data_IF_510754644147
#
_entry.id   IF_510754644147
#
_cell.length_a   1.000
_cell.length_b   1.000
_cell.length_c   1.000
_cell.angle_alpha   90.00
_cell.angle_beta   90.00
_cell.angle_gamma   90.00
#
_symmetry.space_group_name_H-M   'P 1'
#
loop_
_entity.id
_entity.type
_entity.pdbx_description
1 polymer ?
#
# COMPACT_ATOMS: atom_id res chain seq x y z
N UNK A 1 1.32 -22.05 20.54
CA UNK A 1 -0.09 -21.52 21.85
C UNK A 1 -0.39 -20.50 20.94
N UNK A 2 -2.00 -20.37 20.86
CA UNK A 2 -2.85 -18.79 20.83
C UNK A 2 -2.53 -18.29 22.08
N UNK A 3 -1.74 -16.71 21.86
CA UNK A 3 -2.11 -15.96 23.58
C UNK A 3 -3.40 -15.67 23.78
N UNK A 4 -4.14 -16.74 24.49
CA UNK A 4 -5.76 -16.55 24.39
C UNK A 4 -5.90 -15.28 25.88
N UNK A 5 -4.31 -15.34 26.74
CA UNK A 5 -4.64 -13.90 27.62
C UNK A 5 -2.91 -13.53 27.30
N UNK A 6 -2.72 -12.40 27.31
CA UNK A 6 -1.37 -11.66 27.68
C UNK A 6 -0.91 -11.64 29.39
N UNK A 7 -0.48 -12.98 29.68
CA UNK A 7 -0.28 -13.08 31.27
C UNK A 7 0.97 -13.68 31.72
N UNK A 8 1.44 -13.93 32.79
CA UNK A 8 2.79 -14.04 32.95
C UNK A 8 3.84 -14.33 31.65
N UNK A 9 4.78 -15.40 31.57
CA UNK A 9 5.55 -15.75 30.40
C UNK A 9 5.36 -15.01 29.30
N UNK A 10 3.98 -14.95 28.66
CA UNK A 10 3.58 -14.51 27.47
C UNK A 10 4.10 -13.25 27.43
N UNK A 11 3.33 -12.48 28.33
CA UNK A 11 3.76 -10.80 28.76
C UNK A 11 4.79 -10.71 28.64
N UNK A 12 5.91 -11.03 29.13
CA UNK A 12 6.94 -11.11 29.39
C UNK A 12 7.84 -11.00 27.86
N UNK A 13 7.35 -11.92 27.28
CA UNK A 13 8.01 -12.46 25.39
C UNK A 13 7.56 -11.07 24.62
N UNK A 14 6.33 -10.57 24.69
CA UNK A 14 5.52 -9.74 24.50
C UNK A 14 5.93 -8.35 24.33
N UNK A 15 6.65 -8.08 25.66
CA UNK A 15 7.29 -6.98 26.09
C UNK A 15 8.87 -6.93 25.77
N UNK A 16 9.81 -8.32 26.00
CA UNK A 16 10.88 -8.49 25.19
C UNK A 16 10.86 -7.58 23.71
N UNK A 17 9.89 -8.28 23.02
CA UNK A 17 9.71 -8.44 21.71
C UNK A 17 9.65 -6.84 21.34
N UNK A 18 8.21 -6.22 21.88
CA UNK A 18 8.27 -5.05 21.70
C UNK A 18 9.38 -3.89 21.88
N UNK A 19 10.11 -3.91 23.29
CA UNK A 19 11.59 -3.34 23.29
C UNK A 19 12.42 -3.58 22.36
N UNK A 20 12.40 -4.88 21.57
CA UNK A 20 13.41 -5.10 20.42
C UNK A 20 12.97 -4.62 18.98
N UNK A 21 11.85 -4.30 19.06
CA UNK A 21 11.11 -3.65 18.25
C UNK A 21 11.28 -1.75 18.11
N UNK A 22 10.78 -1.37 19.34
CA UNK A 22 11.54 -0.25 19.82
C UNK A 22 12.95 0.22 19.37
N UNK A 23 13.51 -0.34 20.21
CA UNK A 23 15.08 -0.17 19.86
C UNK A 23 15.79 0.11 18.33
N UNK A 24 15.15 -0.93 17.54
CA UNK A 24 15.38 -0.90 15.91
C UNK A 24 14.72 0.54 15.42
N UNK A 25 14.19 1.13 16.18
CA UNK A 25 12.96 1.98 15.64
C UNK A 25 13.95 3.39 16.13
N UNK A 26 14.08 3.25 17.24
CA UNK A 26 15.34 4.26 18.11
C UNK A 26 16.68 4.83 17.48
N UNK A 27 17.30 3.20 17.09
CA UNK A 27 18.29 2.80 16.79
C UNK A 27 18.21 3.84 14.74
N UNK A 28 17.51 3.46 14.27
CA UNK A 28 17.22 3.90 13.18
C UNK A 28 17.37 5.19 13.00
N UNK A 29 16.45 5.86 13.74
CA UNK A 29 16.08 7.51 14.08
C UNK A 29 17.45 8.24 14.17
N UNK A 30 17.67 7.81 15.64
CA UNK A 30 19.24 8.57 15.63
C UNK A 30 20.02 8.24 14.90
N UNK A 31 20.22 7.78 13.60
CA UNK A 31 21.14 7.66 12.80
C UNK A 31 20.99 8.11 11.56
N UNK A 32 19.85 8.53 11.46
CA UNK A 32 19.07 8.81 10.29
C UNK A 32 19.30 10.63 10.10
N UNK A 33 19.51 10.99 8.89
CA UNK A 33 18.81 12.63 8.60
C UNK A 33 17.87 13.35 7.70
N UNK A 34 17.18 11.97 7.16
CA UNK A 34 16.13 11.97 6.56
C UNK A 34 15.02 11.03 6.95
N UNK A 35 13.95 11.19 6.79
CA UNK A 35 12.67 10.22 6.58
C UNK A 35 12.94 9.09 5.93
N UNK A 36 13.21 9.34 4.35
CA UNK A 36 13.62 7.90 3.99
C UNK A 36 14.61 7.47 4.01
N UNK A 37 16.00 7.85 5.05
CA UNK A 37 16.94 7.28 5.44
C UNK A 37 15.94 6.38 6.65
N UNK A 38 15.35 7.29 7.88
CA UNK A 38 14.93 6.15 8.86
C UNK A 38 14.03 4.99 7.82
N UNK A 39 13.72 4.69 7.59
CA UNK A 39 12.69 3.96 6.97
C UNK A 39 13.37 2.91 5.92
N UNK A 40 14.30 3.63 5.38
CA UNK A 40 15.49 2.62 4.73
C UNK A 40 15.91 1.49 5.73
N UNK A 41 16.79 2.40 6.60
CA UNK A 41 17.49 2.08 8.09
C UNK A 41 16.49 0.53 8.63
N UNK A 42 15.64 1.25 9.14
CA UNK A 42 14.45 -0.08 10.07
C UNK A 42 14.20 -1.37 8.52
N UNK A 43 13.80 -0.91 6.97
CA UNK A 43 13.75 -2.58 6.26
C UNK A 43 15.02 -3.23 6.36
N UNK A 44 16.30 -2.06 6.30
CA UNK A 44 17.34 -3.08 5.82
C UNK A 44 17.92 -3.68 6.67
N UNK A 45 17.21 -3.59 8.33
CA UNK A 45 17.67 -4.06 9.46
C UNK A 45 16.65 -5.63 9.71
N UNK A 46 15.01 -5.47 9.27
CA UNK A 46 14.44 -6.15 9.00
C UNK A 46 14.76 -7.26 8.06
N UNK A 47 14.75 -6.77 6.92
CA UNK A 47 15.06 -8.02 5.61
C UNK A 47 16.31 -8.55 5.45
N UNK A 48 17.47 -7.57 5.86
CA UNK A 48 19.02 -7.90 5.63
C UNK A 48 19.28 -8.58 6.85
N UNK A 49 19.04 -8.16 8.15
CA UNK A 49 19.96 -8.42 9.16
C UNK A 49 18.83 -9.51 9.88
N UNK A 50 17.40 -9.51 10.34
CA UNK A 50 16.81 -10.76 10.78
C UNK A 50 16.32 -11.52 10.19
N UNK A 51 15.88 -11.03 8.82
CA UNK A 51 15.29 -11.64 7.89
C UNK A 51 16.10 -12.66 6.79
N UNK A 52 17.52 -11.65 6.69
CA UNK A 52 18.73 -12.60 5.60
C UNK A 52 18.71 -13.07 4.30
N UNK A 53 17.96 -11.53 4.02
CA UNK A 53 16.86 -11.58 2.20
C UNK A 53 17.99 -10.74 1.61
N UNK A 54 19.11 -10.78 1.73
CA UNK A 54 20.08 -9.85 0.42
C UNK A 54 19.25 -9.14 -0.37
N UNK A 55 18.11 -8.42 0.04
CA UNK A 55 17.52 -7.60 -0.96
C UNK A 55 18.18 -5.95 -0.69
N UNK A 56 18.32 -5.75 -1.63
CA UNK A 56 18.97 -3.94 -1.98
C UNK A 56 17.57 -2.99 -1.82
N UNK A 57 17.58 -2.10 -1.12
CA UNK A 57 17.08 -1.08 -0.74
C UNK A 57 17.39 0.30 -1.65
N UNK A 58 16.57 0.89 -2.81
CA UNK A 58 17.13 1.76 -3.64
C UNK A 58 16.23 2.71 -3.20
N UNK A 59 16.57 3.77 -3.08
CA UNK A 59 15.71 5.20 -2.71
C UNK A 59 15.61 5.92 -3.59
N UNK A 60 14.69 6.64 -4.75
CA UNK A 60 14.15 7.13 -5.91
C UNK A 60 14.38 8.41 -5.02
N UNK A 61 14.72 8.68 -3.66
CA UNK A 61 15.00 10.17 -3.24
C UNK A 61 16.87 10.40 -3.63
N UNK A 62 17.31 9.41 -3.69
CA UNK A 62 19.07 8.91 -3.82
C UNK A 62 18.99 10.22 -4.98
N UNK A 63 19.85 10.84 -5.06
CA UNK A 63 20.43 12.29 -6.21
C UNK A 63 20.84 11.65 -7.27
N UNK A 64 21.73 10.34 -6.88
CA UNK A 64 22.64 9.44 -8.17
C UNK A 64 21.49 8.85 -8.78
N UNK A 65 20.47 8.11 -7.95
CA UNK A 65 19.50 7.58 -8.61
C UNK A 65 18.35 8.08 -9.27
N UNK A 66 18.26 9.60 -9.27
CA UNK A 66 17.67 11.16 -9.73
C UNK A 66 18.42 10.39 -11.10
N UNK A 67 19.86 11.08 -11.24
CA UNK A 67 20.94 11.15 -12.19
C UNK A 67 20.44 9.53 -13.06
N UNK A 68 20.33 8.31 -13.01
CA UNK A 68 20.29 7.59 -13.76
C UNK A 68 18.87 7.44 -14.20
N UNK A 69 17.34 8.36 -13.29
CA UNK A 69 16.54 7.84 -13.93
C UNK A 69 15.86 9.69 -15.21
N UNK A 70 16.90 9.99 -14.97
CA UNK A 70 16.77 11.03 -16.10
C UNK A 70 16.16 11.14 -17.62
N UNK A 71 17.04 10.21 -18.24
CA UNK A 71 16.47 9.66 -19.57
C UNK A 71 15.81 8.83 -19.71
N UNK A 72 14.78 8.21 -18.68
CA UNK A 72 13.39 7.98 -18.89
C UNK A 72 11.98 8.95 -18.85
N UNK A 73 12.67 9.95 -18.32
CA UNK A 73 12.23 11.17 -17.80
C UNK A 73 11.97 11.55 -19.09
N UNK A 74 13.01 12.06 -19.63
CA UNK A 74 12.96 12.60 -21.13
C UNK A 74 12.39 11.97 -22.20
N UNK A 75 12.47 10.64 -22.17
CA UNK A 75 11.70 9.87 -22.92
C UNK A 75 10.46 9.82 -22.70
N UNK A 76 9.97 10.04 -21.85
CA UNK A 76 8.26 10.07 -21.03
C UNK A 76 7.72 11.82 -21.61
N UNK A 77 8.63 12.74 -21.62
CA UNK A 77 8.22 14.30 -21.91
C UNK A 77 8.53 13.87 -23.30
N UNK A 78 9.36 13.72 -24.22
CA UNK A 78 9.12 13.65 -25.34
C UNK A 78 7.87 13.74 -26.43
N UNK A 79 7.66 14.53 -27.01
CA UNK A 79 6.03 14.99 -27.47
C UNK A 79 5.74 14.33 -27.88
N UNK A 80 6.06 12.80 -28.94
CA UNK A 80 5.21 11.98 -29.38
C UNK A 80 4.74 11.16 -28.33
N UNK A 81 5.51 11.18 -27.60
CA UNK A 81 5.74 9.43 -26.53
C UNK A 81 4.31 10.28 -25.35
N UNK A 82 4.31 11.40 -24.84
CA UNK A 82 3.56 12.20 -24.48
C UNK A 82 2.22 12.22 -24.84
N UNK A 83 2.27 12.33 -26.07
CA UNK A 83 0.71 12.33 -27.17
C UNK A 83 0.01 11.03 -26.51
N UNK A 84 0.87 9.96 -26.86
CA UNK A 84 0.32 8.50 -27.42
C UNK A 84 -0.23 8.26 -26.03
N UNK A 85 0.76 8.81 -25.01
CA UNK A 85 0.47 8.03 -23.29
C UNK A 85 -1.05 9.14 -22.71
N UNK A 86 -0.81 10.57 -23.16
CA UNK A 86 -2.23 10.98 -22.69
C UNK A 86 -3.61 10.89 -23.65
N UNK A 87 -3.40 10.34 -24.62
CA UNK A 87 -4.29 10.01 -25.60
C UNK A 87 -4.90 8.57 -24.61
N UNK A 88 -3.85 7.49 -24.60
CA UNK A 88 -4.16 6.21 -24.06
C UNK A 88 -5.12 5.90 -22.57
N UNK A 89 -4.48 7.13 -22.18
CA UNK A 89 -5.08 6.81 -20.68
C UNK A 89 -5.95 7.47 -20.66
N UNK A 90 -6.01 8.72 -21.51
CA UNK A 90 -7.68 8.95 -21.21
C UNK A 90 -8.41 8.11 -22.15
N UNK A 91 -8.63 7.28 -23.20
CA UNK A 91 -9.42 6.68 -23.67
C UNK A 91 -9.66 5.43 -22.44
N UNK A 92 -8.24 4.76 -22.06
CA UNK A 92 -8.57 3.72 -20.87
C UNK A 92 -9.66 4.33 -19.44
N UNK A 93 -9.45 5.29 -19.04
CA UNK A 93 -10.13 5.94 -18.42
C UNK A 93 -11.40 6.15 -18.82
N UNK A 94 -11.93 6.06 -19.62
CA UNK A 94 -13.58 6.32 -20.19
C UNK A 94 -14.44 4.73 -20.54
N UNK A 95 -13.01 3.73 -21.11
CA UNK A 95 -13.87 2.75 -20.86
C UNK A 95 -13.55 1.61 -19.70
N UNK A 96 -12.93 2.01 -18.61
CA UNK A 96 -13.18 1.98 -17.17
C UNK A 96 -14.50 2.05 -16.56
N UNK A 97 -14.58 3.74 -16.80
CA UNK A 97 -15.92 4.04 -16.74
C UNK A 97 -17.06 4.13 -17.58
N UNK A 98 -17.14 3.63 -18.17
CA UNK A 98 -18.23 2.94 -19.70
C UNK A 98 -18.71 1.71 -19.07
N UNK A 99 -17.77 1.00 -18.26
CA UNK A 99 -17.65 -0.30 -17.70
C UNK A 99 -18.33 -0.36 -16.46
N UNK A 100 -18.67 0.76 -15.93
CA UNK A 100 -19.31 0.62 -14.54
C UNK A 100 -18.27 0.84 -13.27
N UNK A 101 -17.21 0.70 -13.68
CA UNK A 101 -15.84 0.82 -12.95
C UNK A 101 -15.39 2.22 -11.95
N UNK A 102 -14.75 2.23 -11.07
CA UNK A 102 -13.82 4.01 -10.67
C UNK A 102 -12.42 3.54 -11.83
N UNK A 103 -12.12 4.59 -12.40
CA UNK A 103 -10.84 4.65 -12.88
C UNK A 103 -9.72 4.88 -11.53
N UNK A 104 -8.67 4.44 -11.82
CA UNK A 104 -7.63 3.90 -10.31
C UNK A 104 -6.91 5.66 -10.51
N UNK A 105 -7.04 6.48 -11.70
CA UNK A 105 -6.44 7.67 -12.01
C UNK A 105 -7.38 8.68 -12.77
N UNK A 106 -7.17 9.86 -12.39
CA UNK A 106 -8.35 10.94 -13.38
C UNK A 106 -7.33 10.71 -14.50
N UNK A 107 -8.21 11.63 -15.86
CA UNK A 107 -8.03 11.85 -16.70
C UNK A 107 -6.54 13.12 -16.62
N UNK A 108 -5.71 12.96 -18.02
CA UNK A 108 -4.31 13.70 -17.71
C UNK A 108 -4.58 14.86 -19.20
N UNK A 109 -4.59 16.37 -18.81
CA UNK A 109 -4.86 17.42 -19.56
C UNK A 109 -3.81 17.27 -20.86
N UNK A 110 -3.67 18.28 -21.73
CA UNK A 110 -2.48 18.46 -22.49
C UNK A 110 -1.49 19.17 -22.02
N UNK A 111 -1.36 19.74 -20.69
CA UNK A 111 -0.16 20.59 -20.08
C UNK A 111 0.36 19.63 -19.39
N UNK A 112 0.05 18.04 -18.76
CA UNK A 112 0.40 16.96 -18.06
C UNK A 112 2.28 16.67 -18.09
N UNK A 113 3.17 16.87 -17.00
CA UNK A 113 4.26 16.63 -17.30
C UNK A 113 4.64 15.20 -16.18
N UNK A 114 5.27 14.14 -16.98
CA UNK A 114 6.09 12.62 -16.49
C UNK A 114 6.03 12.76 -14.99
N UNK A 115 6.70 14.00 -14.12
CA UNK A 115 7.52 14.39 -12.87
C UNK A 115 6.95 15.46 -12.06
N UNK A 116 7.51 15.24 -10.97
CA UNK A 116 6.98 16.69 -10.13
C UNK A 116 8.75 17.23 -10.13
N UNK A 117 8.79 18.75 -10.02
CA UNK A 117 9.96 19.43 -9.84
C UNK A 117 9.42 20.06 -7.75
N UNK A 118 10.94 19.73 -7.40
CA UNK A 118 11.19 19.69 -5.62
C UNK A 118 12.25 20.72 -5.93
N UNK A 119 11.43 22.12 -5.48
CA UNK A 119 11.92 23.01 -4.41
C UNK A 119 13.19 23.90 -3.82
N UNK A 120 13.91 24.12 -4.59
CA UNK A 120 15.57 24.06 -4.27
C UNK A 120 15.77 25.40 -3.10
N UNK A 121 14.33 26.14 -3.04
CA UNK A 121 14.40 26.52 -1.80
C UNK A 121 14.79 25.82 0.06
N UNK A 122 15.49 26.54 0.30
CA UNK A 122 15.87 25.34 1.70
C UNK A 122 14.82 25.64 2.85
N UNK A 123 14.14 26.57 3.27
CA UNK A 123 12.54 26.94 3.72
C UNK A 123 11.69 26.20 2.82
N UNK A 124 11.35 25.45 1.90
CA UNK A 124 10.35 24.91 1.26
C UNK A 124 10.59 23.08 2.15
N UNK A 125 11.68 22.51 2.32
CA UNK A 125 11.91 21.75 2.41
C UNK A 125 11.57 20.44 1.14
N UNK A 126 12.03 20.75 0.29
CA UNK A 126 11.66 20.19 -1.10
C UNK A 126 10.93 19.86 -1.26
N UNK A 127 9.75 21.40 -1.27
CA UNK A 127 8.14 20.78 -1.20
C UNK A 127 7.89 20.61 -3.07
N UNK A 128 7.37 19.63 -3.20
CA UNK A 128 7.27 19.19 -4.48
C UNK A 128 6.22 19.94 -5.26
N UNK A 129 6.31 20.51 -6.63
CA UNK A 129 5.57 21.15 -7.44
C UNK A 129 5.26 20.96 -8.72
N UNK A 130 3.94 20.66 -8.87
CA UNK A 130 3.43 20.01 -10.53
C UNK A 130 3.98 21.06 -11.13
N UNK A 131 4.63 20.52 -12.42
CA UNK A 131 4.41 21.28 -13.48
C UNK A 131 3.38 21.44 -14.80
N UNK A 132 3.72 21.94 -15.40
CA UNK A 132 2.40 22.07 -16.74
C UNK A 132 3.32 22.75 -17.76
N UNK A 133 3.14 21.67 -18.45
CA UNK A 133 3.14 21.52 -20.57
C UNK A 133 2.79 22.62 -21.08
N UNK A 134 3.30 23.59 -21.85
CA UNK A 134 3.29 23.93 -23.15
C UNK A 134 4.21 23.76 -23.64
N UNK A 135 3.22 23.50 -25.23
CA UNK A 135 4.25 23.70 -26.82
C UNK A 135 3.96 24.98 -27.14
N UNK A 136 5.59 24.94 -27.47
CA UNK A 136 5.87 26.15 -28.07
C UNK A 136 6.77 25.96 -29.71
N UNK A 137 6.53 24.46 -30.12
CA UNK A 137 6.70 24.41 -31.30
C UNK A 137 8.34 23.66 -31.11
N UNK A 138 9.32 24.19 -31.30
CA UNK A 138 10.74 22.94 -31.47
C UNK A 138 10.94 23.49 -29.82
N UNK A 139 10.24 23.71 -28.79
CA UNK A 139 10.30 23.92 -27.65
C UNK A 139 9.23 23.61 -26.35
N UNK A 140 9.12 22.92 -25.66
CA UNK A 140 8.24 22.76 -24.73
C UNK A 140 9.23 23.79 -23.52
N UNK A 141 8.05 24.79 -22.80
CA UNK A 141 8.25 24.90 -21.66
C UNK A 141 7.44 24.47 -20.55
N UNK A 142 7.79 24.14 -19.34
CA UNK A 142 7.56 23.86 -18.02
C UNK A 142 7.45 24.59 -17.26
N UNK A 143 6.36 25.02 -16.85
CA UNK A 143 6.30 26.14 -15.99
C UNK A 143 5.25 25.55 -14.22
N UNK A 144 5.80 26.33 -13.17
CA UNK A 144 4.93 25.84 -12.23
C UNK A 144 5.35 26.77 -10.99
N UNK A 145 4.57 26.77 -9.65
CA UNK A 145 4.46 27.61 -8.86
C UNK A 145 4.99 26.88 -7.59
N UNK A 146 5.78 27.40 -6.64
CA UNK A 146 6.01 26.41 -5.43
C UNK A 146 4.73 26.57 -4.40
N UNK A 147 4.64 25.99 -4.27
CA UNK A 147 2.75 25.52 -3.23
C UNK A 147 3.78 26.15 -1.96
N UNK A 148 4.81 26.20 -1.59
CA UNK A 148 5.26 26.65 0.26
C UNK A 148 6.15 28.27 -0.33
N UNK A 149 6.49 28.62 -1.36
CA UNK A 149 7.38 29.90 -1.04
C UNK A 149 6.48 30.29 -2.35
N UNK A 150 5.97 30.14 -3.27
CA UNK A 150 5.43 31.13 -4.69
C UNK A 150 6.42 31.06 -5.56
N UNK A 151 7.21 30.39 -5.04
CA UNK A 151 8.67 30.88 -6.72
C UNK A 151 8.41 30.35 -7.91
N UNK A 152 8.50 31.49 -8.86
CA UNK A 152 7.89 30.21 -10.65
C UNK A 152 9.15 29.64 -10.28
N UNK A 153 8.47 28.77 -11.46
CA UNK A 153 9.64 27.45 -11.42
C UNK A 153 9.47 27.71 -13.39
N UNK A 154 10.36 27.85 -13.92
CA UNK A 154 10.49 27.79 -15.97
C UNK A 154 11.47 27.03 -16.21
N UNK A 155 11.38 25.81 -16.98
CA UNK A 155 12.33 24.79 -17.39
C UNK A 155 12.16 24.78 -19.35
N UNK A 156 12.85 25.54 -19.78
CA UNK A 156 12.92 25.09 -21.70
C UNK A 156 13.44 24.07 -21.65
N UNK A 157 13.13 23.24 -22.76
CA UNK A 157 13.92 22.27 -23.48
C UNK A 157 13.07 22.27 -25.13
N UNK A 158 13.64 21.36 -25.72
CA UNK A 158 13.11 20.89 -26.92
C UNK A 158 11.78 19.79 -26.78
N UNK A 159 11.12 19.92 -27.10
CA UNK A 159 10.08 19.32 -27.18
C UNK A 159 9.98 17.55 -28.10
N UNK A 160 10.78 17.52 -28.84
CA UNK A 160 10.88 16.09 -29.49
C UNK A 160 12.38 15.57 -29.07
N UNK A 161 12.94 15.96 -28.58
CA UNK A 161 14.40 15.79 -27.46
C UNK A 161 14.54 16.13 -26.24
N UNK A 162 13.63 16.25 -25.01
CA UNK A 162 13.82 16.93 -23.85
C UNK A 162 15.38 16.52 -23.29
N UNK A 163 16.05 17.77 -23.03
CA UNK A 163 17.37 17.63 -22.05
C UNK A 163 17.11 18.12 -20.31
N UNK A 164 17.19 17.19 -19.51
CA UNK A 164 16.88 17.46 -18.05
C UNK A 164 17.98 17.61 -17.13
N UNK A 165 18.96 17.47 -17.58
CA UNK A 165 20.11 17.12 -16.96
C UNK A 165 20.86 18.22 -16.08
N UNK A 166 20.15 19.67 -16.16
CA UNK A 166 20.26 20.73 -15.45
C UNK A 166 19.78 21.18 -14.19
N UNK A 167 18.44 20.28 -14.27
CA UNK A 167 17.29 20.00 -13.39
C UNK A 167 17.22 18.75 -12.80
N UNK A 168 18.10 17.61 -13.31
CA UNK A 168 17.80 16.26 -12.49
C UNK A 168 17.78 15.66 -11.22
N UNK A 169 18.47 16.91 -10.52
CA UNK A 169 18.49 16.37 -9.04
C UNK A 169 17.19 16.87 -8.16
N UNK A 170 16.48 18.03 -9.12
CA UNK A 170 14.97 17.58 -8.31
C UNK A 170 13.83 17.10 -8.96
N UNK A 171 14.15 16.26 -9.87
CA UNK A 171 12.81 15.30 -9.89
C UNK A 171 12.56 14.46 -9.27
N UNK A 172 11.02 14.72 -9.79
CA UNK A 172 10.51 13.07 -8.34
C UNK A 172 9.51 12.76 -9.46
N UNK A 173 9.77 11.64 -9.29
CA UNK A 173 8.64 10.43 -10.01
C UNK A 173 7.06 10.44 -9.59
N UNK A 174 6.06 11.05 -10.72
CA UNK A 174 4.91 10.71 -10.41
C UNK A 174 4.34 9.27 -10.20
N UNK A 175 3.40 9.01 -9.72
CA UNK A 175 2.95 7.21 -9.29
C UNK A 175 2.42 6.83 -10.74
N UNK A 176 1.77 7.63 -12.33
CA UNK A 176 1.69 6.91 -13.49
C UNK A 176 3.09 6.77 -14.22
N UNK A 177 3.81 7.65 -13.81
CA UNK A 177 5.56 7.58 -14.86
C UNK A 177 6.35 6.89 -14.11
N UNK A 178 6.30 6.53 -12.89
CA UNK A 178 7.28 5.64 -12.18
C UNK A 178 7.93 4.48 -12.49
N UNK A 179 7.14 3.75 -12.79
CA UNK A 179 7.35 2.45 -13.62
C UNK A 179 8.17 2.34 -14.39
N UNK A 180 7.96 3.32 -15.71
CA UNK A 180 8.61 3.23 -17.09
C UNK A 180 10.03 4.24 -16.64
N UNK A 181 10.06 5.04 -15.61
CA UNK A 181 11.22 5.51 -15.64
C UNK A 181 12.30 4.70 -14.37
N UNK A 182 11.53 4.25 -13.98
CA UNK A 182 12.41 2.87 -13.00
C UNK A 182 13.21 1.75 -13.67
N UNK A 183 12.75 1.48 -14.86
CA UNK A 183 12.79 0.52 -15.92
C UNK A 183 13.60 1.10 -17.18
N UNK A 184 13.85 2.17 -17.12
CA UNK A 184 15.02 2.72 -17.70
C UNK A 184 16.36 2.30 -17.11
N UNK A 185 16.85 1.88 -16.04
CA UNK A 185 17.58 1.69 -15.07
C UNK A 185 18.18 0.36 -14.80
N UNK A 186 16.73 0.14 -14.23
CA UNK A 186 16.67 -1.64 -13.61
C UNK A 186 15.65 -2.73 -14.35
N UNK A 187 15.73 -4.04 -15.21
CA UNK A 187 15.21 -4.31 -16.03
C UNK A 187 14.15 -5.27 -14.72
N UNK A 188 13.45 -4.82 -14.97
CA UNK A 188 12.11 -5.65 -14.27
C UNK A 188 11.37 -6.12 -14.72
N UNK A 189 11.70 -7.36 -14.24
CA UNK A 189 10.54 -8.47 -14.47
C UNK A 189 9.33 -8.65 -14.50
N UNK A 190 9.28 -8.73 -12.63
CA UNK A 190 8.07 -8.50 -11.93
C UNK A 190 8.16 -7.07 -11.62
N UNK A 191 6.53 -6.82 -11.33
CA UNK A 191 6.30 -5.53 -9.99
C UNK A 191 5.07 -6.13 -9.19
N UNK A 192 5.80 -6.20 -7.95
CA UNK A 192 4.94 -6.35 -6.97
C UNK A 192 4.04 -5.32 -6.67
N UNK A 193 3.04 -5.18 -6.57
CA UNK A 193 2.26 -4.02 -5.95
C UNK A 193 1.03 -3.99 -5.24
N UNK A 194 -0.20 -3.50 -4.79
CA UNK A 194 -1.23 -3.24 -3.88
C UNK A 194 -2.33 -3.37 -4.85
N UNK A 195 -3.34 -3.06 -4.09
CA UNK A 195 -4.81 -3.43 -5.07
C UNK A 195 -4.96 -1.53 -5.40
N UNK A 196 -4.08 -0.61 -4.73
CA UNK A 196 -4.46 0.38 -5.21
C UNK A 196 -3.69 0.68 -6.63
N UNK A 197 -2.34 0.01 -6.60
CA UNK A 197 -1.59 0.37 -7.80
C UNK A 197 -2.40 -0.76 -8.65
N UNK A 198 -2.77 -2.04 -8.70
CA UNK A 198 -3.67 -2.48 -9.69
C UNK A 198 -4.98 -1.45 -10.13
N UNK A 199 -5.51 -0.88 -9.43
CA UNK A 199 -6.51 0.10 -10.12
C UNK A 199 -5.77 1.28 -11.42
N UNK A 200 -4.37 2.21 -11.02
CA UNK A 200 -3.99 2.85 -11.50
C UNK A 200 -3.27 1.92 -12.70
N UNK A 201 -2.27 1.02 -12.54
CA UNK A 201 -2.11 0.35 -13.50
C UNK A 201 -2.70 -0.26 -14.80
N UNK A 202 -4.25 -0.59 -14.39
CA UNK A 202 -5.16 -0.53 -15.50
C UNK A 202 -4.71 0.15 -16.25
N UNK A 203 -4.70 1.54 -16.26
CA UNK A 203 -4.47 2.62 -17.26
C UNK A 203 -3.24 2.83 -17.95
N UNK A 204 -2.20 2.50 -17.10
CA UNK A 204 -0.88 2.75 -17.06
C UNK A 204 -0.14 1.69 -18.49
N UNK A 205 -0.47 0.61 -17.86
CA UNK A 205 -0.06 -0.67 -18.40
C UNK A 205 -0.31 -0.89 -19.95
N UNK A 206 -1.52 -0.25 -20.53
CA UNK A 206 -2.06 -0.25 -21.82
C UNK A 206 -1.22 1.17 -22.39
N UNK A 207 -1.05 2.25 -21.87
CA UNK A 207 0.06 3.71 -22.05
C UNK A 207 1.45 2.87 -22.42
N UNK A 208 2.17 2.27 -21.54
CA UNK A 208 3.10 1.69 -21.44
C UNK A 208 3.55 0.79 -23.19
N UNK A 209 2.41 0.03 -23.20
CA UNK A 209 2.27 -0.82 -24.39
C UNK A 209 2.22 0.46 -25.68
N UNK A 210 1.23 1.04 -25.75
CA UNK A 210 1.39 1.62 -26.70
C UNK A 210 2.55 2.75 -26.90
N UNK A 211 3.28 3.17 -26.40
CA UNK A 211 4.73 3.58 -26.30
C UNK A 211 5.82 3.05 -26.97
N UNK A 212 5.29 1.03 -26.54
CA UNK A 212 6.65 0.33 -27.14
C UNK A 212 7.20 -0.07 -26.02
N UNK A 213 7.22 0.07 -24.81
CA UNK A 213 7.83 0.00 -23.77
C UNK A 213 7.26 -1.35 -23.04
N UNK A 214 8.42 -2.07 -22.63
CA UNK A 214 8.50 -3.52 -22.00
C UNK A 214 7.87 -3.01 -20.72
N UNK A 215 6.59 -3.68 -20.51
CA UNK A 215 6.23 -3.24 -18.88
C UNK A 215 6.28 -4.42 -18.21
N UNK A 216 6.66 -4.61 -16.36
CA UNK A 216 6.93 -6.09 -16.02
C UNK A 216 5.34 -6.84 -15.54
N UNK A 217 5.80 -7.83 -15.65
CA UNK A 217 4.97 -8.31 -15.11
C UNK A 217 3.97 -8.19 -13.72
N UNK A 218 2.80 -7.40 -13.77
CA UNK A 218 2.28 -6.79 -12.56
C UNK A 218 1.85 -8.28 -12.03
N UNK A 219 2.49 -8.53 -10.67
CA UNK A 219 2.04 -8.98 -9.59
C UNK A 219 1.47 -8.01 -8.41
N UNK A 220 0.16 -8.86 -7.90
CA UNK A 220 -0.98 -8.10 -6.60
C UNK A 220 -0.50 -9.34 -5.91
N UNK A 221 -0.05 -8.74 -4.43
CA UNK A 221 0.69 -9.11 -3.00
C UNK A 221 -0.46 -10.12 -2.37
N UNK A 222 -0.91 -11.32 -1.95
CA UNK A 222 -1.55 -11.95 -1.33
C UNK A 222 -2.10 -11.03 -0.18
N UNK A 223 -3.25 -10.03 0.01
CA UNK A 223 -3.48 -10.09 1.57
C UNK A 223 -3.41 -10.44 2.50
N UNK A 224 -2.96 -10.31 3.40
CA UNK A 224 -2.90 -11.01 4.99
C UNK A 224 -3.68 -10.52 6.17
N UNK A 225 -4.66 -10.95 6.47
CA UNK A 225 -5.12 -10.89 7.85
C UNK A 225 -4.64 -11.79 8.52
N UNK A 226 -4.38 -11.50 10.07
CA UNK A 226 -4.09 -12.50 11.25
C UNK A 226 -4.69 -11.95 12.77
N UNK A 227 -4.51 -12.76 13.37
CA UNK A 227 -5.12 -12.26 14.74
C UNK A 227 -3.62 -11.63 16.19
N UNK A 228 -4.88 -11.17 16.86
CA UNK A 228 -3.79 -10.67 18.01
C UNK A 228 -4.75 -10.29 19.49
N UNK A 229 -3.74 -11.14 20.16
CA UNK A 229 -4.66 -11.11 21.81
C UNK A 229 -5.56 -9.96 21.94
N UNK A 230 -5.09 -8.90 21.33
CA UNK A 230 -6.07 -7.75 21.94
C UNK A 230 -7.15 -7.44 20.85
N UNK A 231 -7.23 -8.43 19.54
CA UNK A 231 -8.14 -8.25 18.75
C UNK A 231 -8.87 -9.56 18.83
N UNK A 232 -8.55 -10.38 19.22
CA UNK A 232 -9.25 -11.98 20.23
C UNK A 232 -10.01 -11.64 20.95
N UNK A 233 -9.07 -10.67 22.31
CA UNK A 233 -10.08 -10.22 23.42
C UNK A 233 -11.26 -9.73 23.02
N UNK A 234 -11.05 -8.14 22.56
CA UNK A 234 -12.03 -6.95 21.73
C UNK A 234 -12.94 -7.85 20.59
N UNK A 235 -13.06 -9.28 20.08
CA UNK A 235 -14.01 -10.25 19.81
C UNK A 235 -14.62 -10.90 20.44
N UNK A 236 -14.40 -11.04 21.31
CA UNK A 236 -14.95 -11.92 22.18
C UNK A 236 -16.12 -11.08 23.36
N UNK A 237 -15.63 -10.13 23.79
CA UNK A 237 -16.17 -8.97 24.25
C UNK A 237 -17.54 -8.60 23.07
N UNK A 238 -16.99 -8.09 22.33
CA UNK A 238 -18.30 -7.77 21.60
C UNK A 238 -19.30 -9.44 21.12
N UNK A 239 -18.99 -10.31 21.04
CA UNK A 239 -19.78 -11.69 20.64
C UNK A 239 -20.53 -11.66 21.83
N UNK A 240 -19.83 -11.31 23.19
CA UNK A 240 -20.89 -11.80 24.34
C UNK A 240 -22.27 -10.31 24.38
N UNK A 241 -21.96 -9.22 23.48
CA UNK A 241 -23.10 -8.19 23.48
C UNK A 241 -23.75 -8.40 21.70
N UNK A 242 -23.55 -10.04 21.25
CA UNK A 242 -24.69 -10.36 20.32
C UNK A 242 -24.00 -9.48 18.91
N UNK A 243 -22.78 -9.44 18.85
CA UNK A 243 -22.33 -8.63 17.96
C UNK A 243 -21.43 -8.95 16.93
N UNK A 244 -21.64 -9.51 14.92
CA UNK A 244 -20.95 -10.05 14.49
C UNK A 244 -19.46 -9.81 14.24
N UNK A 245 -18.45 -11.02 14.64
CA UNK A 245 -17.18 -10.98 14.55
C UNK A 245 -16.26 -11.57 13.77
N UNK A 246 -15.12 -11.37 13.09
CA UNK A 246 -14.39 -11.98 12.19
C UNK A 246 -13.78 -13.57 12.62
N UNK A 247 -13.52 -13.42 14.51
CA UNK A 247 -13.12 -14.32 14.95
C UNK A 247 -13.90 -15.81 15.29
N UNK A 248 -14.62 -16.23 14.53
CA UNK A 248 -15.84 -17.09 15.07
C UNK A 248 -15.56 -18.47 13.89
N UNK A 249 -15.70 -19.28 14.36
CA UNK A 249 -15.18 -21.08 13.85
C UNK A 249 -15.41 -21.48 12.24
N UNK A 250 -16.15 -20.44 11.58
CA UNK A 250 -16.24 -20.26 10.32
C UNK A 250 -14.79 -19.82 9.66
N UNK A 251 -14.42 -18.68 9.81
CA UNK A 251 -13.30 -18.45 9.70
C UNK A 251 -11.95 -19.16 9.77
N UNK A 252 -11.64 -19.80 10.70
CA UNK A 252 -10.86 -20.60 11.09
C UNK A 252 -10.73 -22.33 10.20
N UNK A 253 -12.27 -22.58 10.22
CA UNK A 253 -12.76 -23.56 9.15
C UNK A 253 -12.01 -23.45 7.85
N UNK A 254 -12.44 -22.24 7.27
CA UNK A 254 -11.91 -21.77 5.89
C UNK A 254 -10.52 -22.02 5.64
N UNK A 255 -9.69 -21.08 6.38
CA UNK A 255 -8.51 -20.77 6.86
C UNK A 255 -7.81 -22.83 6.82
N UNK A 256 -8.21 -23.12 7.68
CA UNK A 256 -8.09 -24.87 7.77
C UNK A 256 -8.08 -25.78 6.43
N UNK A 257 -9.21 -25.31 5.83
CA UNK A 257 -9.85 -26.19 4.80
C UNK A 257 -8.21 -25.60 3.63
N UNK A 258 -7.97 -24.65 3.25
CA UNK A 258 -7.31 -23.75 2.34
C UNK A 258 -5.77 -24.69 3.04
N UNK A 259 -5.53 -24.97 4.05
CA UNK A 259 -3.98 -25.35 4.49
C UNK A 259 -4.22 -26.72 4.33
N UNK A 260 -5.15 -27.63 4.81
CA UNK A 260 -5.24 -29.06 3.98
C UNK A 260 -4.94 -28.86 2.78
N UNK A 261 -5.67 -28.56 1.44
CA UNK A 261 -5.71 -28.83 0.15
C UNK A 261 -4.80 -28.39 -0.31
N UNK A 262 -3.45 -27.12 0.52
CA UNK A 262 -2.76 -27.13 -0.13
C UNK A 262 -1.22 -28.42 0.56
N UNK A 263 -1.71 -29.01 1.51
CA UNK A 263 -0.62 -30.02 1.32
C UNK A 263 -1.00 -31.30 0.93
N UNK A 264 -2.04 -31.12 0.26
CA UNK A 264 -2.21 -32.66 -0.61
C UNK A 264 -2.48 -31.89 -2.07
N UNK A 265 -1.87 -30.71 -2.60
CA UNK A 265 -1.29 -30.63 -3.75
C UNK A 265 -2.81 -30.09 -4.47
N UNK A 266 -3.65 -30.05 -3.75
CA UNK A 266 -5.01 -29.61 -4.17
C UNK A 266 -5.56 -27.69 -4.54
N UNK A 267 -5.18 -27.64 -5.31
CA UNK A 267 -4.81 -25.90 -5.80
C UNK A 267 -6.13 -25.35 -5.84
N UNK A 268 -6.63 -26.10 -7.04
CA UNK A 268 -8.37 -25.79 -7.25
C UNK A 268 -9.24 -25.37 -5.80
N UNK A 269 -8.93 -26.62 -5.46
CA UNK A 269 -9.97 -26.61 -4.16
C UNK A 269 -9.24 -25.76 -3.08
N UNK A 270 -7.60 -25.77 -2.96
CA UNK A 270 -7.41 -24.28 -1.88
C UNK A 270 -7.57 -22.65 -2.59
N UNK A 271 -7.78 -22.57 -3.74
CA UNK A 271 -7.82 -21.13 -4.05
C UNK A 271 -9.87 -20.77 -4.07
N UNK A 272 -10.42 -21.72 -4.56
CA UNK A 272 -11.79 -22.06 -4.15
C UNK A 272 -11.94 -21.44 -2.08
N UNK A 273 -10.99 -22.36 -1.09
CA UNK A 273 -11.24 -22.01 -0.23
C UNK A 273 -10.47 -20.64 0.27
N UNK A 274 -9.88 -20.17 -0.06
CA UNK A 274 -9.20 -18.66 -0.15
C UNK A 274 -10.07 -18.02 -0.44
N UNK A 275 -10.96 -18.07 -1.58
CA UNK A 275 -12.11 -16.90 -2.58
C UNK A 275 -12.64 -16.96 -1.24
N UNK A 276 -13.93 -18.11 -0.60
CA UNK A 276 -14.35 -18.02 0.26
C UNK A 276 -14.44 -17.56 1.50
N UNK A 277 -12.78 -17.36 1.84
CA UNK A 277 -12.51 -16.54 3.14
C UNK A 277 -12.37 -15.37 3.10
N UNK A 278 -12.03 -14.61 1.73
CA UNK A 278 -12.27 -13.73 1.32
C UNK A 278 -13.67 -12.96 1.40
N UNK A 279 -14.58 -13.50 1.01
CA UNK A 279 -15.89 -13.57 0.88
C UNK A 279 -16.02 -13.15 2.44
N UNK A 280 -16.19 -14.47 2.97
CA UNK A 280 -16.53 -14.18 4.94
C UNK A 280 -15.85 -13.14 5.12
N UNK A 281 -14.60 -12.63 5.13
CA UNK A 281 -14.00 -11.31 5.49
C UNK A 281 -14.89 -10.09 5.01
N UNK A 282 -14.96 -10.05 3.55
CA UNK A 282 -15.89 -8.74 3.15
C UNK A 282 -17.47 -8.80 4.05
N UNK A 283 -17.83 -10.18 3.95
CA UNK A 283 -19.56 -9.98 4.35
C UNK A 283 -19.50 -9.73 5.63
N UNK A 284 -18.53 -9.88 6.94
CA UNK A 284 -18.49 -9.55 8.66
C UNK A 284 -18.25 -8.42 8.09
N UNK A 285 -17.01 -7.61 7.43
CA UNK A 285 -17.05 -6.17 7.47
C UNK A 285 -18.19 -5.41 6.72
N UNK A 286 -18.72 -5.67 5.86
CA UNK A 286 -20.35 -4.97 5.65
C UNK A 286 -21.27 -5.36 6.72
N UNK A 287 -21.43 -6.38 7.41
CA UNK A 287 -22.43 -6.76 8.68
C UNK A 287 -22.07 -5.71 9.35
N UNK A 288 -20.99 -5.39 9.98
CA UNK A 288 -20.66 -4.38 11.22
C UNK A 288 -20.69 -3.29 10.58
N UNK A 289 -20.06 -2.95 9.21
CA UNK A 289 -21.04 -1.40 8.91
C UNK A 289 -22.05 -1.09 8.88
N UNK A 290 -23.10 -2.26 8.93
CA UNK A 290 -24.50 -2.05 8.95
C UNK A 290 -24.83 -2.25 9.92
N UNK A 291 -24.25 -2.82 11.20
CA UNK A 291 -24.73 -2.34 12.38
C UNK A 291 -24.75 -0.84 12.90
N UNK A 292 -23.05 -0.31 12.45
CA UNK A 292 -22.74 0.92 13.07
C UNK A 292 -23.99 2.14 12.58
N UNK A 293 -24.29 1.73 11.05
CA UNK A 293 -25.21 2.46 10.83
C UNK A 293 -26.78 2.77 11.54
N UNK A 294 -27.44 1.44 11.95
CA UNK A 294 -28.55 1.84 12.35
C UNK A 294 -28.05 1.87 14.21
N UNK A 295 -27.05 1.78 15.22
CA UNK A 295 -26.46 2.54 16.08
C UNK A 295 -26.73 4.11 16.20
N UNK A 296 -26.24 4.53 14.92
CA UNK A 296 -25.80 5.90 14.68
C UNK A 296 -27.54 6.58 14.93
N UNK A 297 -28.47 5.62 14.32
CA UNK A 297 -29.75 6.60 14.41
C UNK A 297 -30.65 6.19 16.08
N UNK A 298 -30.12 4.86 16.55
CA UNK A 298 -30.48 4.49 17.87
C UNK A 298 -29.93 5.26 18.65
N UNK A 299 -28.66 5.66 18.52
CA UNK A 299 -28.44 6.98 19.64
C UNK A 299 -29.01 7.99 19.42
N UNK A 300 -29.62 8.33 18.80
CA UNK A 300 -30.30 9.96 18.43
C UNK A 300 -31.54 9.84 19.01
N UNK A 301 -32.64 8.47 19.29
CA UNK A 301 -33.69 8.75 19.99
C UNK A 301 -33.36 8.21 21.46
N UNK A 302 -31.96 8.25 22.08
CA UNK A 302 -31.63 7.70 23.59
C UNK A 302 -31.33 8.89 24.06
N UNK A 303 -31.54 8.81 25.52
CA UNK A 303 -30.76 9.83 26.74
C UNK A 303 -29.97 9.17 27.63
N UNK A 304 -29.40 9.72 28.51
CA UNK A 304 -28.85 9.55 29.98
C UNK A 304 -27.69 8.00 29.53
N UNK A 305 -27.81 7.24 30.58
CA UNK A 305 -26.88 5.74 30.75
C UNK A 305 -27.17 5.30 29.48
N UNK A 306 -28.61 5.04 28.65
CA UNK A 306 -28.86 4.30 27.55
C UNK A 306 -27.92 4.62 25.98
N UNK A 307 -28.01 5.73 26.24
CA UNK A 307 -27.35 7.07 25.00
C UNK A 307 -25.66 6.41 24.97
N UNK A 308 -24.93 6.30 26.53
CA UNK A 308 -23.45 6.36 26.70
C UNK A 308 -23.35 4.96 26.59
N UNK A 309 -24.34 3.91 27.00
CA UNK A 309 -23.72 2.53 26.71
C UNK A 309 -24.20 2.25 25.24
N UNK A 310 -25.06 2.53 24.41
CA UNK A 310 -24.91 2.68 22.91
C UNK A 310 -23.38 3.42 21.79
N UNK A 311 -23.32 4.46 23.26
CA UNK A 311 -21.62 5.77 22.20
C UNK A 311 -20.96 4.26 22.68
N UNK A 312 -20.54 3.48 23.66
CA UNK A 312 -19.27 2.67 24.08
C UNK A 312 -19.31 1.10 23.00
N UNK A 313 -20.92 1.01 22.66
CA UNK A 313 -20.82 -0.20 22.10
C UNK A 313 -20.40 0.37 20.67
N UNK A 314 -20.93 1.60 19.97
CA UNK A 314 -20.56 1.94 18.97
C UNK A 314 -18.74 2.36 18.65
N UNK A 315 -18.18 2.53 19.79
CA UNK A 315 -16.88 2.53 19.93
C UNK A 315 -16.01 1.51 19.79
N UNK A 316 -16.31 0.99 20.42
CA UNK A 316 -15.80 -1.04 19.95
C UNK A 316 -15.89 -1.07 18.66
N UNK A 317 -17.25 -1.13 18.09
CA UNK A 317 -16.96 -1.65 16.86
C UNK A 317 -16.16 -0.96 15.89
N UNK A 318 -16.70 0.51 15.85
CA UNK A 318 -14.94 1.40 15.27
C UNK A 318 -13.82 1.27 15.46
N UNK A 319 -13.68 0.67 16.74
CA UNK A 319 -12.46 0.67 17.30
C UNK A 319 -11.80 -1.35 16.48
N UNK A 320 -13.08 -2.03 16.65
CA UNK A 320 -12.56 -3.46 15.94
C UNK A 320 -12.57 -3.95 14.68
N UNK A 321 -13.27 -2.50 13.86
CA UNK A 321 -13.39 -2.15 12.26
C UNK A 321 -12.01 -1.48 12.09
N UNK A 322 -11.05 -0.98 12.54
CA UNK A 322 -10.19 -0.25 12.35
C UNK A 322 -9.17 -1.22 12.88
N UNK A 323 -9.16 -2.12 13.99
CA UNK A 323 -8.05 -3.24 14.48
C UNK A 323 -8.39 -4.08 13.24
N UNK A 324 -9.39 -4.87 12.97
CA UNK A 324 -9.26 -6.50 11.97
C UNK A 324 -9.45 -5.87 10.84
N UNK A 325 -9.73 -5.02 10.18
CA UNK A 325 -10.39 -4.50 8.78
C UNK A 325 -9.51 -3.61 8.56
N UNK A 326 -8.54 -2.80 9.10
CA UNK A 326 -8.21 -1.54 8.63
C UNK A 326 -8.70 -0.47 8.20
N UNK A 327 -10.29 -0.37 8.58
CA UNK A 327 -11.03 0.64 8.46
C UNK A 327 -10.95 1.52 9.51
N UNK A 328 -10.00 2.44 9.42
CA UNK A 328 -9.63 3.99 10.04
C UNK A 328 -10.71 5.06 9.63
N UNK A 329 -10.85 4.71 8.34
CA UNK A 329 -11.92 5.89 7.63
C UNK A 329 -12.67 5.16 6.60
N UNK A 330 -13.70 5.66 6.23
CA UNK A 330 -14.26 5.46 5.04
C UNK A 330 -13.74 5.13 4.08
N UNK A 331 -13.69 3.63 3.41
CA UNK A 331 -13.30 3.03 2.38
C UNK A 331 -11.99 2.31 2.06
N UNK A 332 -11.27 2.75 4.10
CA UNK A 332 -10.17 2.30 3.90
C UNK A 332 -10.53 0.30 4.38
N UNK A 333 -9.62 -0.27 3.91
CA UNK A 333 -9.59 -1.54 3.91
C UNK A 333 -8.29 -2.49 3.62
N UNK A 334 -8.34 -3.30 4.57
CA UNK A 334 -7.41 -4.27 4.59
C UNK A 334 -6.51 -4.24 6.06
N UNK A 335 -6.27 -5.18 6.38
CA UNK A 335 -5.44 -4.94 7.94
C UNK A 335 -4.10 -4.44 8.09
N UNK A 336 -3.47 -4.66 6.96
CA UNK A 336 -2.14 -4.26 6.73
C UNK A 336 -2.15 -2.58 6.82
N UNK A 337 -3.55 -1.75 5.97
CA UNK A 337 -3.32 -0.25 6.30
C UNK A 337 -3.31 0.32 7.50
N UNK A 338 -3.83 -0.38 8.57
CA UNK A 338 -3.83 0.26 10.00
C UNK A 338 -2.66 -0.48 10.96
N UNK A 339 -1.60 -1.56 10.73
CA UNK A 339 -0.92 -2.27 11.44
C UNK A 339 0.59 -1.48 10.70
N UNK A 340 1.41 -1.77 11.73
CA UNK A 340 2.91 -1.56 11.50
C UNK A 340 3.54 -2.66 11.97
N UNK A 341 4.68 -3.13 11.22
CA UNK A 341 5.27 -3.87 10.91
C UNK A 341 5.47 -4.65 12.49
N UNK A 342 5.61 -3.98 13.63
CA UNK A 342 5.49 -3.88 14.78
C UNK A 342 4.78 -4.79 15.12
N UNK A 343 3.73 -5.15 15.20
CA UNK A 343 2.55 -5.90 15.32
C UNK A 343 2.80 -7.32 15.12
N UNK A 344 3.22 -7.53 13.79
CA UNK A 344 3.74 -8.44 12.85
C UNK A 344 4.79 -9.10 13.97
N UNK A 345 6.05 -8.16 13.87
CA UNK A 345 6.77 -8.81 14.90
C UNK A 345 7.10 -8.99 16.26
N UNK A 346 5.93 -8.31 16.90
CA UNK A 346 5.63 -8.85 18.35
C UNK A 346 4.57 -10.61 18.50
N UNK A 347 3.91 -10.48 17.09
CA UNK A 347 3.27 -12.15 16.84
C UNK A 347 4.30 -12.86 16.84
N UNK A 348 4.84 -12.83 15.43
CA UNK A 348 6.13 -13.66 14.51
C UNK A 348 7.14 -13.99 15.99
N UNK A 349 7.46 -13.06 16.32
CA UNK A 349 9.03 -12.80 16.71
C UNK A 349 10.11 -12.51 15.48
N UNK A 350 10.97 -11.94 16.10
CA UNK A 350 12.24 -11.32 15.12
C UNK A 350 12.99 -12.60 14.33
N UNK A 351 13.05 -13.88 14.79
CA UNK A 351 13.66 -14.99 14.03
C UNK A 351 12.97 -15.80 13.10
N UNK A 352 11.35 -15.44 13.54
CA UNK A 352 10.55 -15.76 12.45
C UNK A 352 9.65 -14.82 11.51
N UNK A 353 10.30 -13.81 10.98
CA UNK A 353 9.89 -12.58 11.07
C UNK A 353 9.27 -12.92 9.81
N UNK A 354 9.42 -13.99 8.81
CA UNK A 354 9.16 -13.59 7.53
C UNK A 354 8.51 -15.24 7.11
N UNK A 355 8.53 -16.81 8.25
CA UNK A 355 8.35 -17.66 8.02
C UNK A 355 7.07 -17.87 7.79
N UNK A 356 6.03 -17.42 8.99
CA UNK A 356 4.53 -17.57 8.50
C UNK A 356 4.22 -16.90 6.93
N UNK A 357 4.76 -15.60 6.66
CA UNK A 357 4.81 -15.89 4.66
C UNK A 357 5.56 -16.84 4.02
N UNK A 358 6.20 -17.47 4.52
CA UNK A 358 6.86 -18.84 3.77
C UNK A 358 5.60 -19.96 3.89
N UNK A 359 5.48 -20.17 4.67
CA UNK A 359 4.40 -20.98 5.39
C UNK A 359 3.42 -21.17 4.98
N UNK A 360 2.69 -19.80 4.16
CA UNK A 360 1.58 -19.57 3.44
C UNK A 360 1.70 -19.37 2.14
N UNK A 361 2.58 -18.97 1.80
CA UNK A 361 2.50 -18.90 0.02
C UNK A 361 3.00 -20.16 -0.29
N UNK A 362 2.57 -20.14 -1.64
CA UNK A 362 3.08 -21.49 -2.93
C UNK A 362 2.43 -21.25 -4.34
N UNK A 363 3.29 -20.91 -5.20
CA UNK A 363 2.93 -20.55 -6.38
C UNK A 363 2.24 -20.75 -7.15
N UNK A 364 1.41 -21.69 -7.02
CA UNK A 364 -0.11 -21.99 -7.29
C UNK A 364 -1.05 -21.05 -6.91
N UNK A 365 -1.17 -20.32 -5.79
CA UNK A 365 -1.86 -19.72 -5.50
C UNK A 365 -2.31 -18.31 -6.41
N UNK A 366 -3.30 -17.96 -6.50
CA UNK A 366 -4.10 -16.65 -7.44
C UNK A 366 -3.59 -15.46 -6.90
N UNK A 367 -3.17 -14.59 -7.79
CA UNK A 367 -2.99 -13.43 -7.89
C UNK A 367 -4.34 -12.39 -6.79
N UNK A 368 -3.12 -12.27 -6.07
CA UNK A 368 -3.96 -10.95 -4.67
C UNK A 368 -4.97 -12.13 -3.93
N UNK A 369 -4.60 -13.07 -3.72
CA UNK A 369 -5.43 -13.98 -2.99
C UNK A 369 -5.75 -13.39 -1.63
N UNK A 370 -6.92 -13.46 -0.40
CA UNK A 370 -6.73 -13.31 0.69
C UNK A 370 -6.38 -14.67 1.57
N UNK A 371 -5.11 -14.59 2.16
CA UNK A 371 -4.84 -14.99 3.40
C UNK A 371 -5.15 -14.78 4.92
N UNK A 372 -5.50 -16.01 5.56
CA UNK A 372 -5.34 -15.51 7.38
C UNK A 372 -4.39 -16.01 7.73
N UNK A 373 -3.47 -15.59 8.31
CA UNK A 373 -2.08 -16.32 9.39
C UNK A 373 -2.95 -16.60 10.93
N UNK A 374 -2.15 -17.88 10.94
CA UNK A 374 -2.27 -17.95 12.63
C UNK A 374 -0.91 -17.83 13.11
N UNK A 375 -0.26 -17.55 14.26
CA UNK A 375 0.94 -17.50 14.62
C UNK A 375 1.02 -18.25 15.52
N UNK A 376 0.34 -18.92 15.97
CA UNK A 376 0.49 -20.16 16.56
C UNK A 376 0.86 -21.56 15.69
N UNK A 377 1.96 -22.00 14.86
CA UNK A 377 2.20 -23.06 15.10
C UNK A 377 4.04 -23.50 15.67
#
# INVERSE_FOLDING_TARGET
PIFKALEGSARNLFEERLEQALSITRWSYNNSSLFGEWIKRILGRLFNVEGNLGVPLVSASDTRIRELLTEGLEFLLARNNREIFLKTVNQITSEIADAGFNPGMGRRGSDYVPFYYECTNNECHSSRTELHYEDRGTIALLTGKCPTCSEPIEIETSSDSPYLGEVTRNLSLRVDSRQMAIDSIIPTVVHVGGPGEAAYYSQVIPAAQAMSIPFPLFVRYPRVYFNTPWNEKLARELEEKEKTVLHRQDMFRLSGKASKFRRKSQFDHMNKALSDLSTFILETHSTLNHELVLLKTEIEGKKGKEAEDLLNLKLEIERYLSWTFGQFSEGKLGQESTWSWIEWAINSGFGDLFGPFERAYVGPMKNGATLFINFAV
#
